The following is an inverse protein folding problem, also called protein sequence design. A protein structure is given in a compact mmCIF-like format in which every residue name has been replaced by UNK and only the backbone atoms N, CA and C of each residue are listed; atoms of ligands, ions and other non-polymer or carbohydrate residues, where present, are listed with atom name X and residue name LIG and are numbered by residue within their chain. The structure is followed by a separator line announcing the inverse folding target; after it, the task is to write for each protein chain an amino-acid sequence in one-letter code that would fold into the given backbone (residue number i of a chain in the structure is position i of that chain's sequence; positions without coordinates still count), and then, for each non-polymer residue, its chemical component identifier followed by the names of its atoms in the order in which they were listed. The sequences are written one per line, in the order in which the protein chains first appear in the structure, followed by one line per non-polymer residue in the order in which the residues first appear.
data_IF_396755327684
#
_entry.id   IF_396755327684
#
_cell.length_a   1.000
_cell.length_b   1.000
_cell.length_c   1.000
_cell.angle_alpha   90.00
_cell.angle_beta   90.00
_cell.angle_gamma   90.00
#
_symmetry.space_group_name_H-M   'P 1'
#
loop_
_entity.id
_entity.type
_entity.pdbx_description
1 polymer ?
#
# COMPACT_ATOMS: atom_id res chain seq x y z
N UNK A 1 3.99 16.01 -16.11
CA UNK A 1 3.69 15.74 -13.96
C UNK A 1 3.63 14.51 -14.02
N UNK A 2 4.93 13.89 -13.98
CA UNK A 2 4.10 12.52 -12.74
C UNK A 2 3.83 12.52 -11.92
N UNK A 3 2.25 11.40 -12.35
CA UNK A 3 1.35 11.30 -11.85
C UNK A 3 2.21 10.56 -10.44
N UNK A 4 2.34 11.00 -9.24
CA UNK A 4 2.77 10.27 -8.22
C UNK A 4 1.63 9.67 -8.06
N UNK A 5 1.33 8.21 -7.93
CA UNK A 5 0.84 6.80 -7.76
C UNK A 5 0.00 7.33 -6.50
N UNK A 6 -0.90 7.38 -6.41
CA UNK A 6 -1.45 6.95 -5.08
C UNK A 6 -0.88 6.17 -4.11
N UNK A 7 -0.84 6.47 -3.24
CA UNK A 7 -0.39 5.40 -1.88
C UNK A 7 -1.10 6.29 -0.61
N UNK A 8 -1.44 4.78 0.46
CA UNK A 8 -1.68 5.31 1.94
C UNK A 8 -1.34 4.41 2.71
N UNK A 9 -0.80 4.47 4.20
CA UNK A 9 -0.06 3.65 5.35
C UNK A 9 -1.04 2.76 5.89
N UNK A 10 -0.95 1.46 5.61
CA UNK A 10 -1.91 0.15 6.04
C UNK A 10 -1.33 -0.26 7.55
N UNK A 11 -1.45 -0.03 8.82
CA UNK A 11 -0.96 -0.82 10.22
C UNK A 11 -1.72 -1.99 10.22
N UNK A 12 -0.27 -3.57 10.42
CA UNK A 12 -0.64 -4.56 11.16
C UNK A 12 -0.30 -4.69 12.27
N UNK A 13 -1.35 -5.42 13.08
CA UNK A 13 -0.86 -5.52 14.73
C UNK A 13 -0.63 -6.93 14.71
N UNK A 14 -1.43 -8.11 13.92
CA UNK A 14 -0.82 -9.11 14.45
C UNK A 14 -0.74 -9.93 13.01
N UNK A 15 0.36 -9.76 11.80
CA UNK A 15 0.39 -10.16 10.78
C UNK A 15 1.41 -11.63 10.86
N UNK A 16 0.43 -13.04 10.89
CA UNK A 16 1.37 -14.24 11.38
C UNK A 16 1.78 -14.70 9.55
N UNK A 17 3.17 -15.05 9.34
CA UNK A 17 3.47 -15.44 7.98
C UNK A 17 4.27 -16.74 8.59
N UNK A 18 4.34 -17.56 7.27
CA UNK A 18 5.02 -18.67 7.82
C UNK A 18 6.69 -18.70 6.88
N UNK A 19 7.27 -18.72 7.91
CA UNK A 19 8.79 -18.28 7.78
C UNK A 19 9.30 -19.87 6.85
N UNK A 20 8.58 -21.15 7.39
CA UNK A 20 9.44 -22.64 6.35
C UNK A 20 8.04 -23.12 6.30
N UNK A 21 8.09 -24.11 5.46
CA UNK A 21 7.13 -24.63 4.28
C UNK A 21 6.60 -25.65 5.67
N UNK A 22 7.18 -25.56 6.64
CA UNK A 22 6.70 -26.29 8.06
C UNK A 22 5.67 -25.83 9.26
N UNK A 23 4.27 -25.77 8.98
CA UNK A 23 3.35 -25.29 9.91
C UNK A 23 3.31 -25.23 11.17
N UNK A 24 4.64 -25.55 11.69
CA UNK A 24 4.87 -24.99 13.46
C UNK A 24 5.76 -23.72 13.82
N UNK A 25 6.12 -23.23 13.00
CA UNK A 25 6.50 -22.07 13.66
C UNK A 25 6.11 -20.38 12.57
N UNK A 26 5.12 -19.90 13.20
CA UNK A 26 4.41 -18.71 12.37
C UNK A 26 5.45 -17.23 13.20
N UNK A 27 6.10 -16.77 12.18
CA UNK A 27 6.27 -15.20 13.06
C UNK A 27 4.73 -14.56 13.44
N UNK A 28 5.09 -13.77 14.11
CA UNK A 28 3.61 -12.84 14.59
C UNK A 28 4.69 -10.90 14.27
N UNK A 29 4.33 -10.51 13.50
CA UNK A 29 4.61 -9.16 12.87
C UNK A 29 3.77 -8.03 13.44
N UNK A 30 4.16 -6.93 13.74
CA UNK A 30 3.68 -5.18 14.06
C UNK A 30 4.48 -4.51 13.29
N UNK A 31 3.67 -3.93 12.47
CA UNK A 31 4.52 -2.25 12.02
C UNK A 31 3.40 -2.20 10.67
N UNK A 32 3.53 -1.18 9.97
CA UNK A 32 3.05 -0.74 8.63
C UNK A 32 3.40 -1.29 7.34
N UNK A 33 2.40 -1.30 5.87
CA UNK A 33 2.98 -1.32 4.95
C UNK A 33 2.34 0.16 4.39
N UNK A 34 2.93 0.15 3.41
CA UNK A 34 2.65 1.17 2.30
C UNK A 34 1.59 0.77 1.27
N UNK A 35 1.13 0.99 0.94
CA UNK A 35 0.34 0.45 -0.43
C UNK A 35 0.00 1.25 -1.25
N UNK A 36 0.66 0.96 -2.57
CA UNK A 36 0.48 2.05 -3.99
C UNK A 36 -0.38 1.46 -4.69
N UNK A 37 -0.93 2.18 -5.18
CA UNK A 37 -1.83 1.43 -6.59
C UNK A 37 -1.14 1.23 -7.51
N UNK A 38 -1.69 0.07 -8.05
CA UNK A 38 -1.20 -0.40 -9.25
C UNK A 38 -0.67 0.26 -10.55
N UNK A 39 -1.49 1.16 -10.59
CA UNK A 39 -2.18 1.99 -11.46
C UNK A 39 -3.22 2.08 -12.69
N UNK A 40 -3.47 3.14 -13.90
CA UNK A 40 -4.63 3.54 -14.41
C UNK A 40 -5.43 2.15 -14.60
N UNK A 41 -4.74 1.07 -15.32
CA UNK A 41 -5.35 0.34 -15.77
C UNK A 41 -5.74 -1.19 -15.21
N UNK A 42 -5.67 -0.73 -13.57
CA UNK A 42 -5.72 -1.52 -12.51
C UNK A 42 -6.57 -0.89 -11.51
N UNK A 43 -8.08 -0.84 -11.60
CA UNK A 43 -8.54 0.15 -10.57
C UNK A 43 -8.55 -0.48 -9.18
N UNK A 44 -8.27 0.19 -8.56
CA UNK A 44 -9.33 -0.61 -6.96
C UNK A 44 -7.71 -1.19 -7.06
N UNK A 45 -6.58 -1.86 -7.52
CA UNK A 45 -5.54 -2.74 -6.74
C UNK A 45 -4.69 -2.17 -6.71
N UNK A 46 -3.86 -2.81 -5.65
CA UNK A 46 -2.51 -1.71 -5.11
C UNK A 46 -1.61 -3.03 -5.03
N UNK A 47 -0.19 -2.93 -4.56
CA UNK A 47 0.92 -3.67 -4.12
C UNK A 47 1.90 -2.87 -2.76
N UNK A 48 2.36 -3.80 -1.99
CA UNK A 48 2.64 -3.13 -1.11
C UNK A 48 4.59 -2.79 -1.68
N UNK A 49 4.67 -1.28 -1.77
CA UNK A 49 6.24 -0.94 -1.79
C UNK A 49 7.17 -0.78 -0.59
N UNK A 50 6.49 -0.70 0.66
CA UNK A 50 7.00 -0.65 1.95
C UNK A 50 6.62 -1.13 2.92
N UNK A 51 7.20 -2.09 3.57
CA UNK A 51 7.30 -2.30 5.19
C UNK A 51 8.31 -1.96 6.45
N UNK A 52 7.57 -1.44 7.34
CA UNK A 52 7.90 -0.74 8.56
C UNK A 52 7.61 -1.77 9.63
N UNK A 53 8.89 -2.39 10.33
CA UNK A 53 8.40 -3.34 11.50
C UNK A 53 9.14 -2.29 12.30
N UNK A 54 7.84 -2.24 13.59
CA UNK A 54 7.73 -1.85 15.29
C UNK A 54 9.19 -2.08 15.64
N UNK A 55 9.76 -3.36 15.12
CA UNK A 55 11.54 -3.41 16.10
C UNK A 55 12.18 -2.15 14.75
N UNK A 56 12.00 -1.58 14.08
CA UNK A 56 12.53 -0.27 13.30
C UNK A 56 13.53 -0.95 12.04
N UNK A 57 12.91 -2.05 11.55
CA UNK A 57 13.25 -2.66 10.16
C UNK A 57 12.95 -1.94 9.51
N UNK A 58 13.15 -1.34 8.13
CA UNK A 58 12.58 -0.85 6.80
C UNK A 58 12.82 -2.06 5.33
N UNK A 59 12.02 -2.33 5.31
CA UNK A 59 12.11 -3.25 3.84
C UNK A 59 11.33 -2.96 2.24
N UNK A 60 12.07 -3.05 1.97
CA UNK A 60 11.93 -2.25 0.13
C UNK A 60 11.26 -3.20 -0.68
N UNK A 61 10.63 -3.41 -1.17
CA UNK A 61 10.51 -4.26 -2.60
C UNK A 61 11.01 -4.58 -3.23
N UNK A 62 11.87 -5.77 -3.32
CA UNK A 62 12.76 -6.74 -4.23
C UNK A 62 12.84 -6.36 -5.18
N UNK A 63 13.64 -5.83 -6.13
CA UNK A 63 14.13 -5.62 -7.60
C UNK A 63 14.04 -7.23 -8.08
N UNK A 64 12.68 -7.30 -9.18
CA UNK A 64 12.77 -8.54 -9.90
C UNK A 64 14.26 -9.14 -10.35
N UNK A 65 14.81 -8.35 -11.02
CA UNK A 65 16.20 -8.88 -11.34
C UNK A 65 17.39 -9.01 -10.39
N UNK A 66 17.33 -9.16 -8.98
CA UNK A 66 18.26 -9.45 -8.03
C UNK A 66 18.55 -10.73 -7.51
N UNK A 67 19.47 -11.17 -8.73
CA UNK A 67 19.07 -13.30 -8.55
C UNK A 67 18.96 -13.63 -6.79
N UNK A 68 20.12 -13.02 -6.02
CA UNK A 68 20.22 -13.19 -4.82
C UNK A 68 19.37 -12.35 -3.61
N UNK A 69 18.54 -13.69 -3.55
CA UNK A 69 17.28 -13.86 -2.31
C UNK A 69 18.45 -13.43 -1.06
N UNK A 70 17.86 -11.92 -0.55
CA UNK A 70 18.46 -11.63 0.93
C UNK A 70 17.17 -12.07 1.68
N UNK A 71 17.70 -12.26 3.18
CA UNK A 71 16.63 -12.52 3.88
C UNK A 71 15.18 -11.61 4.52
N UNK A 72 15.79 -10.13 4.13
CA UNK A 72 15.17 -9.09 4.12
C UNK A 72 14.13 -9.39 3.32
N UNK A 73 14.89 -9.90 2.26
CA UNK A 73 13.69 -9.83 0.49
C UNK A 73 12.75 -10.98 1.10
N UNK A 74 13.27 -11.77 1.18
CA UNK A 74 12.21 -12.89 1.41
C UNK A 74 11.24 -12.41 2.35
N UNK A 75 11.88 -12.10 3.11
CA UNK A 75 10.41 -11.29 4.50
C UNK A 75 10.07 -10.26 4.28
N UNK A 76 9.80 -9.69 3.27
CA UNK A 76 9.58 -8.53 2.30
C UNK A 76 8.40 -9.73 1.48
N UNK A 77 8.87 -10.33 1.25
CA UNK A 77 8.15 -10.94 0.03
C UNK A 77 6.57 -11.75 0.68
N UNK A 78 7.20 -12.52 1.53
CA UNK A 78 6.09 -12.95 2.58
C UNK A 78 5.28 -11.97 3.43
N UNK A 79 5.34 -11.20 3.66
CA UNK A 79 4.31 -10.17 4.47
C UNK A 79 3.77 -9.35 3.24
N UNK A 80 4.48 -9.41 2.07
CA UNK A 80 3.55 -8.45 1.25
C UNK A 80 2.77 -9.88 0.16
N UNK A 81 3.24 -10.75 0.35
CA UNK A 81 1.82 -11.88 -0.14
C UNK A 81 0.30 -12.37 1.19
N UNK A 82 0.95 -11.53 2.35
CA UNK A 82 -0.25 -12.10 2.98
C UNK A 82 -1.14 -10.46 2.66
N UNK A 83 -0.57 -9.82 3.24
CA UNK A 83 -0.95 -8.56 2.65
C UNK A 83 -1.91 -7.76 1.23
N UNK A 84 -1.30 -8.58 0.05
CA UNK A 84 -1.82 -8.31 -1.15
C UNK A 84 -2.70 -9.58 -1.47
N UNK A 85 -3.28 -10.68 -0.18
CA UNK A 85 -4.27 -11.82 -0.85
C UNK A 85 -5.04 -11.08 -0.04
N UNK A 86 -6.37 -11.27 -0.74
CA UNK A 86 -7.66 -10.76 -0.37
C UNK A 86 -8.38 -12.00 0.49
N UNK A 87 -7.79 -12.86 0.61
CA UNK A 87 -8.57 -14.30 0.78
C UNK A 87 -8.07 -14.37 2.24
N UNK A 88 -7.16 -13.67 2.94
CA UNK A 88 -6.46 -13.53 3.94
C UNK A 88 -6.77 -12.31 4.89
N UNK A 89 -7.61 -12.63 6.37
CA UNK A 89 -7.68 -11.51 7.09
C UNK A 89 -7.17 -10.09 6.91
N UNK A 90 -5.56 -9.68 6.94
CA UNK A 90 -4.98 -8.56 6.73
C UNK A 90 -5.51 -8.21 4.93
N UNK A 91 -5.35 -8.89 4.10
CA UNK A 91 -5.66 -8.49 3.05
C UNK A 91 -6.94 -8.31 2.66
N UNK A 92 -8.04 -8.55 3.56
CA UNK A 92 -9.28 -7.51 3.11
C UNK A 92 -9.38 -6.41 3.43
N UNK A 93 -8.53 -6.50 5.25
CA UNK A 93 -8.64 -5.26 5.97
C UNK A 93 -7.97 -3.75 4.61
N UNK A 94 -6.28 -4.82 4.46
CA UNK A 94 -5.42 -4.06 3.65
C UNK A 94 -6.52 -3.25 2.24
N UNK A 95 -7.30 -3.77 1.72
CA UNK A 95 -7.80 -3.46 0.48
C UNK A 95 -9.62 -2.89 0.96
N UNK A 96 -9.90 -3.15 1.88
CA UNK A 96 -11.08 -2.05 2.56
C UNK A 96 -10.49 -0.78 2.73
N UNK A 97 -9.40 -0.76 3.83
CA UNK A 97 -8.75 0.68 3.57
C UNK A 97 -7.97 1.16 2.61
N UNK A 98 -7.66 0.69 1.26
CA UNK A 98 -7.10 0.95 0.29
C UNK A 98 -8.10 1.93 -0.46
N UNK A 99 -9.43 0.96 -0.69
CA UNK A 99 -10.76 1.36 -1.48
C UNK A 99 -10.75 2.40 -0.69
N UNK A 100 -11.47 2.61 0.36
CA UNK A 100 -12.08 4.42 0.90
C UNK A 100 -10.78 5.08 1.11
N UNK A 101 -9.75 5.06 1.50
CA UNK A 101 -8.84 6.32 1.11
C UNK A 101 -8.66 6.95 0.15
N UNK A 102 -8.54 5.80 -1.41
CA UNK A 102 -8.82 5.95 -3.00
C UNK A 102 -9.98 7.02 -2.92
N UNK A 103 -10.77 6.96 -2.52
CA UNK A 103 -11.98 7.52 -3.20
C UNK A 103 -12.15 8.64 -2.65
N UNK A 104 -11.81 8.72 -0.95
CA UNK A 104 -11.57 9.67 -0.56
C UNK A 104 -10.74 10.91 -0.96
N UNK A 105 -9.26 10.21 -1.61
CA UNK A 105 -8.37 11.01 -2.36
C UNK A 105 -9.00 11.51 -3.61
N UNK A 106 -9.71 10.93 -4.35
CA UNK A 106 -10.48 11.46 -5.71
C UNK A 106 -11.58 12.49 -5.07
N UNK A 107 -12.16 12.59 -3.96
CA UNK A 107 -13.56 13.60 -3.38
C UNK A 107 -12.38 14.65 -3.28
N UNK A 108 -11.38 14.46 -2.43
CA UNK A 108 -10.65 15.87 -2.41
C UNK A 108 -10.21 15.96 -3.32
N UNK A 109 -9.71 15.75 -4.56
CA UNK A 109 -9.45 16.24 -5.81
C UNK A 109 -10.31 16.91 -6.50
N UNK A 110 -11.59 16.41 -6.81
CA UNK A 110 -13.00 17.08 -6.81
C UNK A 110 -13.22 18.32 -6.67
N UNK A 111 -13.35 18.69 -5.14
CA UNK A 111 -13.71 19.41 -4.16
C UNK A 111 -12.02 20.37 -4.67
N UNK A 112 -11.39 20.43 -4.80
CA UNK A 112 -9.88 21.23 -4.90
C UNK A 112 -10.15 21.46 -6.78
N UNK A 113 -10.62 21.23 -7.12
CA UNK A 113 -11.06 21.11 -8.78
C UNK A 113 -11.60 22.41 -9.29
N UNK A 114 -12.96 22.50 -8.27
CA UNK A 114 -13.84 22.78 -8.37
C UNK A 114 -13.43 24.25 -7.46
N UNK A 115 -13.12 24.35 -6.42
CA UNK A 115 -12.42 25.56 -6.03
C UNK A 115 -11.74 26.57 -7.15
N UNK A 116 -10.71 26.20 -7.34
CA UNK A 116 -9.88 26.98 -8.71
C UNK A 116 -10.73 27.21 -9.47
N UNK A 117 -11.88 26.03 -10.19
CA UNK A 117 -12.46 26.77 -11.10
C UNK A 117 -12.80 28.06 -10.95
N UNK A 118 -13.95 27.87 -9.43
CA UNK A 118 -14.26 29.25 -9.09
C UNK A 118 -13.73 30.33 -9.03
N UNK A 119 -12.29 30.05 -8.67
CA UNK A 119 -11.46 31.65 -8.75
C UNK A 119 -11.17 31.82 -9.29
N UNK A 120 -11.03 31.24 -10.56
CA UNK A 120 -10.60 31.34 -12.27
C UNK A 120 -11.56 32.08 -12.88
N UNK A 121 -12.84 31.66 -12.75
CA UNK A 121 -14.16 32.23 -12.88
C UNK A 121 -14.31 33.72 -12.29
N UNK A 122 -13.90 34.14 -11.33
CA UNK A 122 -14.19 34.97 -10.18
C UNK A 122 -13.55 36.41 -10.68
N UNK A 123 -11.99 36.20 -10.76
CA UNK A 123 -10.80 36.99 -11.95
C UNK A 123 -11.13 37.47 -12.91
N UNK A 124 -11.75 36.04 -13.82
CA UNK A 124 -12.17 36.81 -15.04
C UNK A 124 -13.45 37.59 -15.20
N UNK A 125 -14.14 38.16 -14.05
CA UNK A 125 -15.17 39.18 -13.66
C UNK A 125 -14.76 40.04 -12.96
N UNK A 126 -13.50 40.41 -12.55
CA UNK A 126 -13.26 41.58 -12.29
C UNK A 126 -12.05 42.55 -13.20
#
# INVERSE_FOLDING_TARGET
MDHDAFSCDYSFDELTINLCDRWETGLLLYGRAELTSAGADYEGEFYVSTIRLDGGARLARPNPLAQAGSFEAELFRRIAAVIEDDRTTAGRDAAELFAYELEQSKERDYDRLRRIKREDRLELMA
#
